data_IF_357665104952
#
_entry.id   IF_357665104952
#
_cell.length_a   1.000
_cell.length_b   1.000
_cell.length_c   1.000
_cell.angle_alpha   90.00
_cell.angle_beta   90.00
_cell.angle_gamma   90.00
#
_symmetry.space_group_name_H-M   'P 1'
#
loop_
_entity.id
_entity.type
_entity.pdbx_description
1 polymer ?
#
# COMPACT_ATOMS: atom_id res chain seq x y z
N UNK A 1 8.19 -21.19 7.73
CA UNK A 1 9.83 -21.29 6.99
C UNK A 1 9.21 -21.84 5.63
N UNK A 2 8.72 -22.88 5.51
CA UNK A 2 8.28 -23.33 4.00
C UNK A 2 7.77 -22.26 2.57
N UNK A 3 6.76 -21.31 3.33
CA UNK A 3 6.28 -20.95 2.26
C UNK A 3 7.60 -19.64 2.13
N UNK A 4 8.17 -19.07 3.39
CA UNK A 4 9.20 -17.84 2.96
C UNK A 4 10.76 -18.36 1.97
N UNK A 5 10.52 -19.27 2.12
CA UNK A 5 11.55 -20.40 1.42
C UNK A 5 11.42 -20.26 -0.14
N UNK A 6 10.59 -21.21 -0.21
CA UNK A 6 9.86 -21.75 -1.64
C UNK A 6 8.61 -21.19 -2.49
N UNK A 7 7.68 -19.87 -1.38
CA UNK A 7 6.64 -19.60 -2.20
C UNK A 7 7.20 -18.31 -3.16
N UNK A 8 6.05 -18.26 -4.32
CA UNK A 8 6.38 -17.23 -5.08
C UNK A 8 5.92 -15.49 -4.39
N UNK A 9 5.88 -15.77 -3.13
CA UNK A 9 5.15 -14.43 -2.22
C UNK A 9 3.75 -13.99 -3.36
N UNK A 10 2.94 -14.94 -3.82
CA UNK A 10 1.40 -14.75 -4.85
C UNK A 10 0.67 -14.36 -3.80
N UNK A 11 -0.13 -15.91 -3.47
CA UNK A 11 -1.01 -15.99 -1.96
C UNK A 11 -0.81 -17.31 -1.59
N UNK A 12 -1.06 -17.26 -0.17
CA UNK A 12 -0.91 -18.10 0.93
C UNK A 12 -2.18 -18.37 1.81
N UNK A 13 -2.25 -19.41 2.33
CA UNK A 13 -3.60 -19.24 2.85
C UNK A 13 -3.30 -20.43 4.54
N UNK A 14 -4.07 -20.10 5.21
CA UNK A 14 -3.93 -21.23 6.52
C UNK A 14 -5.47 -21.63 6.41
N UNK A 15 -5.59 -23.03 7.33
CA UNK A 15 -6.89 -23.09 7.21
C UNK A 15 -6.88 -23.80 8.69
N UNK A 16 -7.73 -23.21 9.78
CA UNK A 16 -7.55 -23.46 10.98
C UNK A 16 -8.37 -22.69 12.16
N UNK A 17 -9.14 -23.75 12.87
CA UNK A 17 -10.01 -22.78 14.08
C UNK A 17 -9.42 -22.70 15.07
N UNK A 18 -8.02 -22.06 15.20
CA UNK A 18 -7.16 -21.39 16.27
C UNK A 18 -6.67 -20.56 15.79
N UNK A 19 -7.29 -19.26 16.30
CA UNK A 19 -7.18 -17.87 16.23
C UNK A 19 -6.08 -17.87 16.47
N UNK A 20 -5.43 -17.99 17.33
CA UNK A 20 -4.01 -17.34 17.68
C UNK A 20 -3.08 -17.98 16.72
N UNK A 21 -3.20 -19.02 16.00
CA UNK A 21 -2.50 -19.75 15.22
C UNK A 21 -2.53 -18.49 13.77
N UNK A 22 -3.88 -18.54 13.47
CA UNK A 22 -4.17 -17.90 12.31
C UNK A 22 -3.74 -16.40 11.95
N UNK A 23 -3.89 -15.65 13.40
CA UNK A 23 -3.64 -14.34 13.82
C UNK A 23 -2.03 -14.19 13.32
N UNK A 24 -1.30 -15.25 14.31
CA UNK A 24 0.38 -15.39 13.90
C UNK A 24 0.63 -16.08 12.28
N UNK A 25 0.01 -16.48 11.76
CA UNK A 25 -0.12 -16.54 10.21
C UNK A 25 -0.52 -15.63 9.08
N UNK A 26 -1.29 -14.66 9.36
CA UNK A 26 -1.44 -13.66 8.52
C UNK A 26 -0.75 -12.76 9.32
N UNK A 27 0.10 -12.19 10.13
CA UNK A 27 0.73 -11.17 10.45
C UNK A 27 2.57 -11.90 10.25
N UNK A 28 3.17 -12.98 9.77
CA UNK A 28 4.67 -13.66 9.43
C UNK A 28 4.21 -13.77 8.16
N UNK A 29 3.90 -14.41 7.10
CA UNK A 29 4.05 -14.31 6.03
C UNK A 29 3.97 -13.41 4.88
N UNK A 30 4.99 -13.34 4.27
CA UNK A 30 5.06 -11.63 3.45
C UNK A 30 4.72 -12.10 1.83
N UNK A 31 3.26 -12.78 1.79
CA UNK A 31 2.72 -12.86 0.42
C UNK A 31 1.66 -11.63 -0.25
N UNK A 32 1.47 -11.24 -1.67
CA UNK A 32 0.47 -10.79 -1.77
C UNK A 32 -0.63 -10.46 -1.26
N UNK A 33 -1.02 -11.72 -1.02
CA UNK A 33 -2.23 -12.28 -0.36
C UNK A 33 -2.26 -13.12 0.28
N UNK A 34 -2.68 -12.88 2.08
CA UNK A 34 -2.49 -14.03 3.15
C UNK A 34 -3.97 -14.39 3.43
N UNK A 35 -4.45 -15.37 3.99
CA UNK A 35 -5.84 -15.64 3.81
C UNK A 35 -6.21 -16.69 4.94
N UNK A 36 -7.06 -16.51 5.47
CA UNK A 36 -7.43 -17.17 6.80
C UNK A 36 -8.94 -18.52 6.40
N UNK A 37 -9.28 -19.54 6.35
CA UNK A 37 -10.03 -20.30 5.96
C UNK A 37 -10.99 -19.67 5.00
N UNK A 38 -10.21 -19.21 3.72
CA UNK A 38 -10.78 -19.30 2.25
C UNK A 38 -10.17 -19.41 0.85
N UNK A 39 -10.51 -19.67 0.00
CA UNK A 39 -9.71 -20.17 -1.13
C UNK A 39 -8.41 -19.38 -1.34
N UNK A 40 -7.64 -19.75 -1.98
CA UNK A 40 -6.29 -18.79 -2.00
C UNK A 40 -6.77 -18.11 -3.93
N UNK A 41 -8.29 -18.62 -4.20
CA UNK A 41 -8.71 -18.70 -5.63
C UNK A 41 -9.50 -16.88 -5.65
N UNK A 42 -9.89 -17.06 -4.59
CA UNK A 42 -9.84 -15.16 -4.16
C UNK A 42 -9.26 -14.00 -4.40
N UNK A 43 -7.99 -14.33 -4.93
CA UNK A 43 -6.69 -13.20 -4.96
C UNK A 43 -6.76 -12.64 -6.37
N UNK A 44 -7.37 -11.85 -6.38
CA UNK A 44 -8.44 -11.43 -8.21
C UNK A 44 -9.21 -10.10 -7.78
N UNK A 45 -8.48 -9.08 -8.77
CA UNK A 45 -8.90 -7.78 -8.59
C UNK A 45 -10.42 -7.84 -8.78
N UNK A 46 -11.25 -7.93 -9.78
CA UNK A 46 -13.09 -8.03 -9.50
C UNK A 46 -13.26 -8.89 -8.16
N UNK A 47 -13.04 -9.78 -7.92
CA UNK A 47 -13.64 -10.56 -6.51
C UNK A 47 -13.35 -9.44 -5.23
N UNK A 48 -11.93 -8.55 -5.20
CA UNK A 48 -12.13 -7.56 -4.29
C UNK A 48 -12.32 -6.14 -4.49
N UNK A 49 -13.53 -5.92 -5.57
CA UNK A 49 -14.26 -4.70 -6.01
C UNK A 49 -13.50 -3.93 -6.67
N UNK A 50 -12.67 -4.04 -7.59
CA UNK A 50 -11.21 -3.19 -8.03
C UNK A 50 -12.24 -2.95 -9.59
N UNK A 51 -12.98 -3.74 -9.72
CA UNK A 51 -13.85 -3.58 -11.37
C UNK A 51 -12.71 -4.33 -11.86
N UNK A 52 -11.57 -4.86 -12.09
CA UNK A 52 -10.60 -4.83 -13.15
C UNK A 52 -9.43 -5.47 -12.48
N UNK A 53 -8.61 -5.69 -13.04
CA UNK A 53 -7.17 -6.14 -12.70
C UNK A 53 -6.38 -6.06 -14.12
N UNK A 54 -4.66 -5.24 -13.95
CA UNK A 54 -4.01 -5.52 -14.90
C UNK A 54 -3.35 -6.88 -14.73
N UNK A 55 -3.11 -7.30 -13.44
CA UNK A 55 -2.65 -8.25 -12.87
C UNK A 55 -2.42 -8.31 -11.40
N UNK A 56 -1.15 -9.33 -10.93
CA UNK A 56 -1.19 -9.53 -9.64
C UNK A 56 0.09 -9.23 -9.45
N UNK A 57 0.71 -8.51 -8.41
CA UNK A 57 2.36 -7.69 -8.49
C UNK A 57 2.76 -8.51 -6.92
N UNK A 58 3.69 -8.94 -7.18
CA UNK A 58 4.21 -9.66 -5.86
C UNK A 58 5.89 -8.83 -5.21
N UNK A 59 5.93 -7.77 -6.07
CA UNK A 59 6.68 -6.95 -5.23
C UNK A 59 6.95 -6.26 -4.45
N UNK A 60 7.49 -6.20 -3.53
CA UNK A 60 7.55 -5.19 -2.03
C UNK A 60 7.12 -4.26 -2.10
N UNK A 61 7.66 -3.60 -3.01
CA UNK A 61 6.72 -2.01 -3.26
C UNK A 61 5.64 -1.74 -3.83
N UNK A 62 4.88 -0.72 -3.85
CA UNK A 62 3.47 -0.42 -4.52
C UNK A 62 3.50 -0.59 -5.93
N UNK A 63 2.82 -0.97 -6.81
CA UNK A 63 1.78 -2.13 -6.46
C UNK A 63 1.70 -3.13 -6.07
N UNK A 64 1.19 -3.74 -5.08
CA UNK A 64 1.35 -4.86 -4.49
C UNK A 64 0.00 -5.87 -4.22
N UNK A 65 -0.14 -7.01 -4.64
CA UNK A 65 -1.30 -7.53 -5.01
C UNK A 65 -1.91 -7.73 -5.92
N UNK A 66 -3.68 -7.72 -6.09
CA UNK A 66 -4.31 -6.96 -7.22
C UNK A 66 -4.18 -5.56 -7.56
N UNK A 67 -4.07 -5.85 -9.03
CA UNK A 67 -3.44 -4.07 -9.53
C UNK A 67 -4.29 -3.41 -10.34
N UNK A 68 -5.35 -2.95 -9.46
CA UNK A 68 -6.19 -1.78 -10.70
C UNK A 68 -5.85 -0.53 -10.84
N UNK A 69 -6.81 0.26 -11.14
CA UNK A 69 -6.37 1.59 -11.49
C UNK A 69 -5.35 2.44 -10.28
N UNK A 70 -5.49 2.38 -9.50
CA UNK A 70 -4.85 3.01 -8.27
C UNK A 70 -2.95 2.61 -8.38
N UNK A 71 -2.75 0.98 -8.61
CA UNK A 71 -1.63 1.07 -8.88
C UNK A 71 -1.30 1.28 -10.34
N UNK A 72 -1.88 2.21 -11.04
CA UNK A 72 -0.87 2.64 -12.59
C UNK A 72 -1.20 4.16 -12.55
N UNK A 73 -1.04 4.63 -11.08
CA UNK A 73 -1.04 6.74 -11.14
C UNK A 73 -0.29 6.54 -9.95
N UNK A 74 0.83 7.75 -10.34
CA UNK A 74 1.88 8.43 -9.06
C UNK A 74 1.55 9.76 -8.96
N UNK A 75 2.16 9.98 -7.81
CA UNK A 75 2.12 11.45 -7.72
C UNK A 75 3.11 12.37 -8.49
N UNK A 76 2.70 13.79 -7.99
CA UNK A 76 3.83 14.66 -8.82
C UNK A 76 3.39 15.51 -7.71
N UNK A 77 4.16 16.44 -7.01
CA UNK A 77 4.22 17.83 -6.38
C UNK A 77 3.84 19.22 -7.35
N UNK A 78 3.47 19.69 -6.44
CA UNK A 78 3.13 20.75 -7.58
C UNK A 78 3.66 22.20 -6.13
N UNK A 79 4.32 23.00 -6.50
CA UNK A 79 4.86 24.28 -5.82
C UNK A 79 4.18 25.12 -6.72
N UNK A 80 3.19 26.49 -5.75
CA UNK A 80 3.54 27.89 -6.37
C UNK A 80 3.70 28.76 -5.36
N UNK A 81 4.46 29.68 -6.11
CA UNK A 81 5.26 30.82 -5.10
C UNK A 81 5.61 31.95 -6.06
N UNK A 82 6.33 32.92 -5.29
CA UNK A 82 6.25 34.38 -5.89
C UNK A 82 7.55 34.92 -6.26
N UNK A 83 8.67 34.06 -6.14
CA UNK A 83 9.73 33.92 -6.81
C UNK A 83 10.67 33.97 -4.88
N UNK A 84 9.96 32.67 -4.43
CA UNK A 84 10.61 32.43 -2.73
C UNK A 84 11.65 31.34 -3.05
N UNK A 85 13.09 31.64 -2.58
CA UNK A 85 13.72 30.90 -2.34
C UNK A 85 14.37 30.17 -1.15
N UNK A 86 15.25 29.34 -1.17
CA UNK A 86 15.71 28.76 0.17
C UNK A 86 16.43 29.44 1.32
N UNK A 87 17.40 30.22 1.25
CA UNK A 87 17.77 30.79 1.32
C UNK A 87 17.57 31.91 2.95
N UNK A 88 16.15 32.69 2.78
CA UNK A 88 15.57 32.87 3.51
C UNK A 88 15.16 32.06 4.57
N UNK A 89 14.69 30.96 4.83
CA UNK A 89 13.92 29.58 4.98
C UNK A 89 15.15 29.40 6.20
N UNK A 90 16.29 29.44 5.65
CA UNK A 90 17.64 28.83 6.31
C UNK A 90 18.54 29.36 7.37
N UNK A 91 18.21 30.78 7.19
CA UNK A 91 18.29 32.11 7.90
C UNK A 91 17.81 32.51 8.90
N UNK A 92 16.33 31.99 8.82
CA UNK A 92 15.35 32.28 9.81
C UNK A 92 14.59 33.83 9.88
N UNK A 93 15.11 34.27 8.68
CA UNK A 93 14.52 35.59 8.21
C UNK A 93 12.63 35.10 7.34
N UNK A 94 12.55 34.03 7.48
CA UNK A 94 11.67 33.47 6.67
C UNK A 94 11.19 31.99 7.61
N UNK A 95 9.69 31.58 7.86
CA UNK A 95 9.04 30.58 8.78
C UNK A 95 8.30 29.92 7.54
N UNK A 96 8.52 28.13 7.62
CA UNK A 96 7.15 27.37 7.40
C UNK A 96 6.31 27.30 8.15
N UNK A 97 5.13 27.27 7.93
CA UNK A 97 4.11 27.61 7.95
C UNK A 97 3.85 25.78 8.65
N UNK A 98 3.95 24.81 7.62
CA UNK A 98 3.69 23.86 8.24
C UNK A 98 2.21 22.91 7.76
N UNK A 99 1.47 23.87 7.54
CA UNK A 99 -0.32 24.03 7.87
C UNK A 99 -0.64 23.40 6.89
N UNK A 100 -1.70 22.16 7.16
CA UNK A 100 -2.35 21.25 6.28
C UNK A 100 -3.58 21.66 6.04
N UNK A 101 -3.84 22.19 5.13
CA UNK A 101 -4.67 22.96 4.12
C UNK A 101 -6.38 22.36 4.35
N UNK A 102 -5.89 20.96 4.20
CA UNK A 102 -7.24 20.07 4.16
C UNK A 102 -8.15 19.99 5.30
N UNK A 103 -7.28 20.31 6.33
CA UNK A 103 -8.05 19.89 7.92
C UNK A 103 -8.98 21.63 8.05
N UNK A 104 -8.74 22.76 7.10
CA UNK A 104 -9.12 23.92 7.84
C UNK A 104 -10.24 24.68 7.15
N UNK A 105 -11.10 23.20 5.94
CA UNK A 105 -12.39 23.24 5.58
C UNK A 105 -11.91 24.41 4.44
N UNK A 106 -11.34 25.18 4.18
CA UNK A 106 -11.00 25.91 2.82
C UNK A 106 -10.40 25.37 1.54
N UNK A 107 -11.22 24.83 0.49
CA UNK A 107 -10.15 24.15 -0.65
C UNK A 107 -9.45 24.90 -1.40
#
# INVERSE_FOLDING_TARGET
EHIRRHGSRHTDVICTDDEAAAARFLGTVDSAGVFHNCSSRFADGFRYGLGAEVGISTQTMPPRGPVGLEGLVTYRYRLRGHGHTVAPFACGEQHFSHRNLLETGNP
#
